data_IF_588439991717
#
_entry.id   IF_588439991717
#
_cell.length_a   1.000
_cell.length_b   1.000
_cell.length_c   1.000
_cell.angle_alpha   90.00
_cell.angle_beta   90.00
_cell.angle_gamma   90.00
#
_symmetry.space_group_name_H-M   'P 1'
#
loop_
_entity.id
_entity.type
_entity.pdbx_description
1 polymer ?
#
# COMPACT_ATOMS: atom_id res chain seq x y z
N UNK A 1 31.48 -40.36 0.59
CA UNK A 1 32.46 -39.50 0.20
C UNK A 1 32.21 -39.95 -1.94
N UNK A 2 31.62 -38.51 -2.33
CA UNK A 2 31.66 -38.16 -3.18
C UNK A 2 31.34 -36.95 -3.95
N UNK A 3 32.26 -35.89 -3.96
CA UNK A 3 32.20 -34.55 -4.43
C UNK A 3 31.53 -34.34 -5.41
N UNK A 4 30.72 -33.53 -5.67
CA UNK A 4 30.07 -33.36 -7.06
C UNK A 4 30.68 -31.95 -7.15
N UNK A 5 31.98 -31.68 -8.47
CA UNK A 5 31.97 -30.28 -8.95
C UNK A 5 30.69 -29.98 -9.67
N UNK A 6 30.53 -28.69 -9.00
CA UNK A 6 30.28 -27.28 -9.86
C UNK A 6 30.77 -27.06 -11.15
N UNK A 7 30.88 -26.25 -12.29
CA UNK A 7 31.68 -25.71 -12.89
C UNK A 7 31.72 -24.07 -12.99
N UNK A 8 32.55 -23.82 -13.24
CA UNK A 8 32.48 -22.11 -13.04
C UNK A 8 32.26 -21.61 -14.61
N UNK A 9 30.97 -20.97 -14.21
CA UNK A 9 30.39 -20.13 -15.59
C UNK A 9 31.46 -18.96 -15.65
N UNK A 10 31.95 -18.91 -17.04
CA UNK A 10 33.17 -17.75 -17.27
C UNK A 10 32.83 -16.45 -17.30
N UNK A 11 33.96 -15.30 -17.07
CA UNK A 11 33.59 -14.03 -17.29
C UNK A 11 33.61 -13.30 -18.50
N UNK A 12 32.40 -12.85 -19.52
CA UNK A 12 32.87 -12.85 -20.85
C UNK A 12 32.69 -10.78 -20.40
N UNK A 13 34.01 -10.31 -21.72
CA UNK A 13 34.22 -8.86 -21.70
C UNK A 13 33.92 -8.62 -23.10
N UNK A 14 33.99 -7.13 -23.13
CA UNK A 14 34.37 -6.62 -24.44
C UNK A 14 32.16 -6.68 -25.10
N UNK A 15 32.20 -5.62 -25.53
CA UNK A 15 32.91 -4.40 -26.07
C UNK A 15 32.16 -2.90 -26.28
N UNK A 16 32.68 -1.81 -25.88
CA UNK A 16 31.96 -0.64 -26.03
C UNK A 16 31.74 0.19 -27.78
N UNK A 17 31.09 0.41 -28.41
CA UNK A 17 31.03 0.78 -29.77
C UNK A 17 31.09 1.81 -30.19
N UNK A 18 31.89 3.07 -29.87
CA UNK A 18 31.85 4.63 -30.65
C UNK A 18 30.82 4.43 -32.02
N UNK A 19 30.19 5.15 -31.98
CA UNK A 19 29.73 5.83 -32.97
C UNK A 19 30.21 7.13 -33.28
N UNK A 20 29.72 7.62 -34.99
CA UNK A 20 30.89 9.15 -35.02
C UNK A 20 29.85 9.76 -35.35
N UNK A 21 29.97 11.40 -35.12
CA UNK A 21 29.15 12.32 -35.53
C UNK A 21 29.28 12.26 -37.43
N UNK A 22 28.16 13.20 -38.17
CA UNK A 22 28.03 13.56 -39.30
C UNK A 22 26.99 14.14 -38.87
N UNK A 23 27.24 15.84 -39.59
CA UNK A 23 26.39 16.99 -39.55
C UNK A 23 26.23 17.27 -40.93
N UNK A 24 25.90 18.33 -41.12
CA UNK A 24 25.67 19.34 -42.70
C UNK A 24 24.10 19.15 -42.66
N UNK A 25 23.52 20.05 -43.24
CA UNK A 25 23.61 21.96 -43.46
C UNK A 25 21.98 22.21 -43.56
N UNK A 26 21.57 23.85 -43.34
CA UNK A 26 20.73 24.11 -43.46
C UNK A 26 20.60 24.86 -44.98
N UNK A 27 19.00 24.88 -45.40
CA UNK A 27 19.34 25.59 -46.80
C UNK A 27 18.13 26.50 -46.73
N UNK A 28 18.64 27.66 -46.83
CA UNK A 28 17.66 29.10 -46.64
C UNK A 28 18.03 30.01 -48.24
N UNK A 29 16.65 30.26 -48.67
CA UNK A 29 16.49 31.35 -49.60
C UNK A 29 14.84 31.49 -49.37
N UNK A 30 14.88 32.83 -49.39
CA UNK A 30 15.13 34.15 -50.26
C UNK A 30 13.52 34.01 -51.22
N UNK A 31 12.73 34.93 -50.43
CA UNK A 31 12.85 36.46 -50.91
C UNK A 31 12.41 36.29 -52.43
N UNK A 32 10.72 37.14 -52.44
CA UNK A 32 11.04 37.61 -53.65
C UNK A 32 9.53 38.41 -53.89
N UNK A 33 10.37 40.15 -54.62
CA UNK A 33 9.28 41.22 -53.90
C UNK A 33 9.40 41.79 -55.57
N UNK A 34 8.18 41.96 -56.06
CA UNK A 34 8.46 42.88 -57.03
C UNK A 34 6.70 43.03 -57.47
N UNK A 35 5.92 44.00 -57.70
CA UNK A 35 4.95 44.83 -58.36
C UNK A 35 4.96 44.90 -59.98
N UNK A 36 4.55 46.18 -60.97
CA UNK A 36 3.30 45.96 -60.62
C UNK A 36 2.61 45.94 -62.25
N UNK A 37 1.03 46.40 -62.28
CA UNK A 37 0.36 47.47 -63.35
C UNK A 37 0.33 47.02 -64.73
N UNK A 38 -1.30 46.69 -65.23
CA UNK A 38 -1.10 47.28 -66.92
C UNK A 38 -2.50 47.72 -66.58
N UNK A 39 -3.12 49.11 -67.65
CA UNK A 39 -4.19 49.85 -67.57
C UNK A 39 -5.04 49.25 -68.90
N UNK A 40 -6.27 50.27 -68.80
CA UNK A 40 -7.06 49.65 -69.96
C UNK A 40 -8.43 50.59 -69.61
N UNK A 41 -8.28 51.47 -70.87
CA UNK A 41 -9.61 52.29 -70.74
C UNK A 41 -9.70 52.71 -72.70
N UNK A 42 -10.90 53.33 -73.01
CA UNK A 42 -12.05 53.96 -72.42
C UNK A 42 -13.34 53.09 -73.06
N UNK A 43 -14.50 53.36 -73.15
CA UNK A 43 -15.14 54.94 -73.39
C UNK A 43 -16.04 55.39 -72.87
N UNK A 44 -16.96 56.71 -72.49
CA UNK A 44 -17.80 57.30 -72.73
C UNK A 44 -19.16 56.41 -72.76
N UNK A 45 -20.13 57.17 -71.90
CA UNK A 45 -21.99 57.04 -71.84
C UNK A 45 -22.79 57.76 -70.86
N UNK A 46 -23.44 58.71 -70.90
CA UNK A 46 -24.16 58.94 -70.46
C UNK A 46 -24.27 60.04 -68.90
N UNK A 47 -24.57 60.82 -68.60
CA UNK A 47 -25.00 61.47 -67.33
C UNK A 47 -26.62 60.95 -66.82
N UNK A 48 -26.68 60.29 -65.25
CA UNK A 48 -27.78 60.18 -64.54
C UNK A 48 -27.46 60.34 -63.61
N UNK A 49 -27.92 62.23 -63.07
CA UNK A 49 -28.23 62.05 -61.56
C UNK A 49 -29.26 61.29 -61.16
N UNK A 50 -28.63 60.34 -60.42
CA UNK A 50 -29.23 59.68 -59.23
C UNK A 50 -28.30 59.93 -57.70
N UNK A 51 -29.44 60.48 -56.55
CA UNK A 51 -28.93 60.69 -55.34
C UNK A 51 -28.96 59.48 -54.46
N UNK A 52 -27.32 58.85 -54.20
CA UNK A 52 -27.39 58.23 -53.35
C UNK A 52 -27.92 58.06 -52.10
N UNK A 53 -28.70 57.75 -51.18
CA UNK A 53 -28.51 57.35 -49.69
C UNK A 53 -28.27 57.54 -48.41
N UNK A 54 -28.14 58.54 -47.61
CA UNK A 54 -26.74 59.17 -47.20
C UNK A 54 -26.53 57.51 -46.11
N UNK A 55 -26.66 56.44 -46.11
CA UNK A 55 -26.48 55.05 -45.49
C UNK A 55 -25.32 54.70 -45.64
N UNK A 56 -24.26 54.31 -46.26
CA UNK A 56 -23.47 53.45 -46.17
C UNK A 56 -22.12 53.42 -45.37
N UNK A 57 -22.19 54.69 -45.08
CA UNK A 57 -20.84 54.67 -43.94
C UNK A 57 -20.92 54.07 -42.58
N UNK A 58 -22.26 54.23 -41.69
CA UNK A 58 -22.32 53.40 -40.53
C UNK A 58 -21.92 52.05 -40.93
N UNK A 59 -22.81 51.14 -42.04
CA UNK A 59 -22.71 49.76 -42.07
C UNK A 59 -21.01 49.50 -42.56
N UNK A 60 -20.33 50.64 -43.15
CA UNK A 60 -18.71 50.28 -43.26
C UNK A 60 -17.98 50.68 -41.84
N UNK A 61 -18.36 51.09 -40.75
CA UNK A 61 -18.18 51.58 -39.35
C UNK A 61 -18.32 50.71 -38.69
N UNK A 62 -19.08 50.07 -38.98
CA UNK A 62 -19.73 48.54 -37.96
C UNK A 62 -18.91 46.74 -38.81
N UNK A 63 -18.95 47.11 -39.98
CA UNK A 63 -17.64 46.05 -40.66
C UNK A 63 -16.15 46.27 -40.14
N UNK A 64 -15.76 47.51 -40.18
CA UNK A 64 -14.63 47.93 -39.21
C UNK A 64 -14.43 47.44 -37.95
N UNK A 65 -15.02 47.65 -37.02
CA UNK A 65 -15.04 47.08 -35.60
C UNK A 65 -15.84 45.73 -35.30
N UNK A 66 -16.54 44.88 -36.13
CA UNK A 66 -16.32 43.69 -36.28
C UNK A 66 -14.90 42.94 -36.40
N UNK A 67 -14.53 43.46 -37.79
CA UNK A 67 -13.12 43.01 -38.05
C UNK A 67 -12.04 43.23 -37.08
N UNK A 68 -11.63 44.12 -36.16
CA UNK A 68 -11.32 44.61 -35.23
C UNK A 68 -11.57 43.88 -34.18
N UNK A 69 -12.61 43.69 -33.62
CA UNK A 69 -12.94 42.69 -32.93
C UNK A 69 -12.71 41.27 -32.56
N UNK A 70 -12.79 40.97 -34.24
CA UNK A 70 -12.64 39.66 -34.82
C UNK A 70 -10.95 39.20 -34.61
N UNK A 71 -9.80 40.56 -35.37
CA UNK A 71 -8.69 40.51 -34.91
C UNK A 71 -8.08 40.14 -33.13
N UNK A 72 -8.78 41.21 -32.79
CA UNK A 72 -8.43 41.28 -31.37
C UNK A 72 -8.71 39.80 -30.47
N UNK A 73 -10.00 39.04 -30.76
CA UNK A 73 -10.51 37.65 -30.33
C UNK A 73 -9.21 36.81 -31.04
N UNK A 74 -8.76 36.94 -31.72
CA UNK A 74 -8.02 36.00 -32.37
C UNK A 74 -6.36 36.24 -31.62
N UNK A 75 -6.15 37.55 -31.33
CA UNK A 75 -4.72 37.66 -30.60
C UNK A 75 -5.07 36.87 -29.52
N UNK A 76 -6.43 36.99 -28.56
CA UNK A 76 -6.29 36.49 -27.37
C UNK A 76 -5.93 35.49 -27.61
N UNK A 77 -6.21 34.46 -28.72
CA UNK A 77 -6.76 33.00 -28.36
C UNK A 77 -5.31 32.70 -28.98
N UNK A 78 -4.18 33.23 -29.38
CA UNK A 78 -2.75 32.92 -29.78
C UNK A 78 -1.93 33.22 -28.73
N UNK A 79 -2.60 34.35 -27.72
CA UNK A 79 -1.62 34.31 -26.47
C UNK A 79 -2.16 33.41 -25.74
N UNK A 80 -3.00 32.70 -25.37
CA UNK A 80 -3.78 31.56 -24.31
C UNK A 80 -2.91 30.65 -25.01
N UNK A 81 -3.26 30.14 -26.04
CA UNK A 81 -2.38 29.08 -26.64
C UNK A 81 -1.05 29.43 -26.57
N UNK A 82 -0.18 30.27 -26.57
CA UNK A 82 1.31 30.60 -26.48
C UNK A 82 1.63 30.02 -24.85
N UNK A 83 0.72 30.51 -24.44
CA UNK A 83 0.58 30.37 -22.57
C UNK A 83 0.84 28.74 -21.92
N UNK A 84 -0.25 28.18 -22.90
CA UNK A 84 -0.29 26.89 -22.20
C UNK A 84 0.61 26.26 -22.83
N UNK A 85 1.33 26.33 -23.94
CA UNK A 85 2.11 25.91 -24.45
C UNK A 85 3.48 26.18 -24.00
N UNK A 86 3.60 27.17 -23.46
CA UNK A 86 5.01 27.41 -22.16
C UNK A 86 4.88 26.75 -20.86
N UNK A 87 3.64 26.77 -20.45
CA UNK A 87 3.33 25.78 -19.54
C UNK A 87 3.17 24.43 -19.40
N UNK A 88 2.79 23.49 -20.65
CA UNK A 88 3.08 22.52 -21.20
C UNK A 88 4.49 21.74 -21.22
N UNK A 89 5.71 22.88 -21.78
CA UNK A 89 6.97 22.57 -21.32
C UNK A 89 7.22 22.79 -20.28
N UNK A 90 7.33 23.65 -19.34
CA UNK A 90 7.76 24.10 -17.92
C UNK A 90 6.83 22.65 -17.00
N UNK A 91 6.09 22.20 -17.40
CA UNK A 91 5.63 20.69 -16.52
C UNK A 91 6.53 19.64 -16.88
N UNK A 92 6.65 19.81 -17.89
CA UNK A 92 7.49 18.55 -19.09
C UNK A 92 8.85 18.63 -18.48
N UNK A 93 9.54 19.72 -18.21
CA UNK A 93 10.91 20.01 -17.77
C UNK A 93 10.93 19.86 -16.23
N UNK A 94 9.92 19.70 -15.32
CA UNK A 94 9.50 19.47 -14.29
C UNK A 94 9.92 18.19 -13.83
N UNK A 95 9.12 17.26 -14.80
CA UNK A 95 8.62 15.76 -14.94
C UNK A 95 10.21 15.10 -14.76
N UNK A 96 10.85 15.82 -16.16
CA UNK A 96 12.03 15.54 -16.65
C UNK A 96 13.16 15.41 -15.18
N UNK A 97 13.00 16.52 -14.46
CA UNK A 97 13.82 16.60 -13.74
C UNK A 97 13.36 15.72 -12.25
N UNK A 98 12.53 15.46 -11.74
CA UNK A 98 12.11 14.72 -10.97
C UNK A 98 12.38 13.64 -11.23
N UNK A 99 12.41 12.41 -12.65
CA UNK A 99 12.37 11.78 -12.91
C UNK A 99 14.40 11.60 -13.25
N UNK A 100 15.57 12.54 -12.71
CA UNK A 100 16.43 12.48 -12.75
C UNK A 100 16.55 11.95 -11.41
N UNK A 101 15.93 13.26 -10.57
CA UNK A 101 16.38 12.81 -9.31
C UNK A 101 15.70 11.73 -8.89
N UNK A 102 14.87 10.95 -9.10
CA UNK A 102 14.18 9.50 -8.29
C UNK A 102 15.44 8.97 -8.72
N UNK A 103 15.76 8.51 -9.92
CA UNK A 103 17.02 7.80 -10.40
C UNK A 103 18.30 7.87 -9.68
N UNK A 104 18.70 9.32 -9.29
CA UNK A 104 19.75 9.37 -8.80
C UNK A 104 19.44 8.91 -6.95
N UNK A 105 18.63 8.65 -6.54
CA UNK A 105 17.87 8.65 -5.25
C UNK A 105 18.04 6.97 -5.10
N UNK A 106 17.77 6.02 -6.60
CA UNK A 106 18.10 4.43 -6.72
C UNK A 106 19.14 3.95 -7.14
N UNK A 107 19.78 4.88 -7.55
CA UNK A 107 21.48 4.46 -8.03
C UNK A 107 22.13 4.71 -6.13
N UNK A 108 21.64 5.76 -5.73
CA UNK A 108 22.22 6.00 -3.97
C UNK A 108 21.49 4.68 -3.10
N UNK A 109 20.38 3.93 -3.56
CA UNK A 109 20.38 2.95 -2.48
C UNK A 109 20.79 1.54 -2.70
N UNK A 110 20.94 1.95 -4.20
CA UNK A 110 21.55 0.52 -4.86
C UNK A 110 23.07 0.32 -3.96
N UNK A 111 24.25 1.51 -4.33
CA UNK A 111 25.25 1.81 -3.46
C UNK A 111 24.56 1.29 -2.11
N UNK A 112 24.20 2.08 -1.34
CA UNK A 112 24.10 1.47 0.09
C UNK A 112 23.82 0.25 0.54
N UNK A 113 23.35 -0.18 -0.81
CA UNK A 113 22.69 -1.98 -0.56
C UNK A 113 24.03 -2.53 -0.54
N UNK A 114 24.61 -2.09 -1.80
CA UNK A 114 25.80 -2.97 -1.67
C UNK A 114 27.33 -3.16 -1.01
N UNK A 115 27.32 -2.02 -0.49
CA UNK A 115 27.91 -1.50 0.53
C UNK A 115 27.36 -2.10 1.60
N UNK A 116 26.47 -2.22 2.40
CA UNK A 116 26.18 -3.08 3.16
C UNK A 116 26.27 -4.67 3.42
N UNK A 117 25.98 -5.24 2.06
CA UNK A 117 25.91 -6.49 1.67
C UNK A 117 28.19 -6.57 1.83
N UNK A 118 28.75 -6.01 1.46
CA UNK A 118 30.39 -5.92 1.56
C UNK A 118 30.83 -6.10 3.32
N UNK A 119 29.79 -4.90 3.80
CA UNK A 119 30.17 -5.54 5.41
C UNK A 119 29.39 -6.31 6.17
N UNK A 120 28.40 -6.93 5.77
CA UNK A 120 27.94 -7.94 5.77
C UNK A 120 28.79 -9.07 5.92
N UNK A 121 29.46 -9.32 4.50
CA UNK A 121 30.53 -10.33 4.25
C UNK A 121 31.50 -10.34 4.59
N UNK A 122 32.09 -9.16 5.12
CA UNK A 122 33.52 -8.97 5.65
C UNK A 122 33.47 -9.37 7.04
N UNK A 123 32.17 -8.85 7.85
CA UNK A 123 31.41 -9.60 9.40
C UNK A 123 31.57 -11.08 9.26
N UNK A 124 30.84 -11.77 8.32
CA UNK A 124 30.93 -12.95 8.40
C UNK A 124 32.51 -14.06 8.04
N UNK A 125 33.02 -13.39 7.22
CA UNK A 125 34.29 -13.59 7.31
C UNK A 125 35.28 -13.30 8.48
N UNK A 126 35.20 -12.65 9.22
CA UNK A 126 36.05 -12.42 10.45
C UNK A 126 35.31 -13.54 12.00
N UNK A 127 33.91 -13.54 11.76
CA UNK A 127 33.13 -14.64 12.28
C UNK A 127 33.92 -16.07 12.58
N UNK A 128 33.86 -16.27 10.79
CA UNK A 128 34.92 -17.49 10.56
C UNK A 128 36.16 -18.01 10.56
N UNK A 129 37.03 -16.49 11.07
CA UNK A 129 38.33 -17.03 11.88
C UNK A 129 38.25 -16.90 13.11
N UNK A 130 37.10 -16.87 14.21
CA UNK A 130 37.32 -17.06 15.67
C UNK A 130 36.62 -18.14 16.13
N UNK A 131 35.85 -19.13 14.97
CA UNK A 131 35.67 -20.23 15.08
C UNK A 131 37.36 -21.28 15.13
N UNK A 132 38.33 -21.58 14.40
CA UNK A 132 39.15 -22.07 14.54
C UNK A 132 40.00 -22.41 15.68
N UNK A 133 40.12 -21.66 16.52
CA UNK A 133 40.77 -21.63 17.70
C UNK A 133 40.00 -22.39 18.87
N UNK A 134 39.31 -22.64 19.03
CA UNK A 134 38.32 -23.34 20.16
C UNK A 134 37.90 -25.42 19.37
N UNK A 135 38.59 -25.98 18.41
CA UNK A 135 38.33 -27.05 17.75
C UNK A 135 39.62 -27.73 18.81
N UNK A 136 39.57 -27.70 19.53
CA UNK A 136 40.25 -28.50 20.61
C UNK A 136 39.80 -28.95 21.93
N UNK A 137 38.43 -28.84 22.31
CA UNK A 137 37.71 -28.76 23.58
C UNK A 137 36.51 -29.79 23.60
N UNK A 138 36.92 -31.09 23.81
CA UNK A 138 35.93 -32.15 24.19
C UNK A 138 34.40 -31.71 23.59
N UNK A 139 34.11 -32.68 22.37
CA UNK A 139 32.70 -33.66 22.44
C UNK A 139 32.35 -34.51 23.13
N UNK A 140 30.95 -34.28 24.39
CA UNK A 140 30.46 -35.11 24.47
C UNK A 140 29.53 -34.86 25.21
N UNK A 141 28.68 -34.09 24.96
CA UNK A 141 27.00 -33.78 25.33
C UNK A 141 25.81 -32.67 24.03
N UNK A 142 24.61 -32.97 24.33
CA UNK A 142 23.89 -33.08 23.10
C UNK A 142 23.22 -31.88 22.50
N UNK A 143 22.97 -32.44 21.00
CA UNK A 143 21.57 -31.10 20.37
C UNK A 143 21.75 -29.66 20.67
N UNK A 144 22.24 -29.39 18.73
CA UNK A 144 21.53 -28.41 18.52
C UNK A 144 20.36 -26.99 19.69
N UNK A 145 21.02 -26.26 19.73
CA UNK A 145 20.88 -24.78 20.14
C UNK A 145 21.67 -23.97 19.95
N UNK A 146 21.60 -23.04 19.56
CA UNK A 146 22.36 -21.59 19.40
C UNK A 146 21.79 -20.21 19.17
N UNK A 147 21.17 -19.87 20.23
CA UNK A 147 20.58 -18.62 20.40
C UNK A 147 21.39 -17.53 20.69
N UNK A 148 22.65 -17.68 20.44
CA UNK A 148 23.81 -17.24 21.20
C UNK A 148 23.89 -15.36 20.61
N UNK A 149 23.50 -14.49 20.92
CA UNK A 149 23.42 -13.05 21.08
C UNK A 149 22.10 -12.32 21.61
N UNK A 150 20.94 -12.38 21.73
CA UNK A 150 20.21 -12.22 21.80
C UNK A 150 19.31 -12.56 23.31
N UNK A 151 19.11 -10.91 23.88
CA UNK A 151 18.37 -11.36 25.41
C UNK A 151 17.45 -11.60 24.86
N UNK A 152 16.40 -11.95 26.00
CA UNK A 152 14.88 -12.65 26.00
C UNK A 152 14.96 -14.05 27.03
N UNK A 153 13.50 -14.75 26.51
CA UNK A 153 13.13 -15.19 27.10
C UNK A 153 13.09 -16.59 26.15
N UNK A 154 13.33 -18.11 26.30
CA UNK A 154 14.06 -19.29 25.60
C UNK A 154 12.15 -19.74 25.43
N UNK A 155 11.92 -19.85 24.15
CA UNK A 155 10.89 -21.15 24.19
C UNK A 155 11.14 -21.92 23.58
N UNK A 156 10.16 -23.10 23.31
CA UNK A 156 10.64 -24.09 21.98
C UNK A 156 9.09 -24.06 21.66
N UNK A 157 8.89 -23.73 20.12
CA UNK A 157 7.54 -24.00 19.29
C UNK A 157 6.91 -25.33 19.69
N UNK A 158 5.82 -25.40 19.43
CA UNK A 158 5.21 -26.70 19.67
C UNK A 158 4.26 -26.47 18.43
N UNK A 159 3.26 -25.31 17.78
CA UNK A 159 2.94 -24.72 16.52
C UNK A 159 2.55 -24.08 16.10
N UNK A 160 2.62 -23.15 14.45
CA UNK A 160 1.86 -22.19 14.26
C UNK A 160 0.49 -22.63 13.95
N UNK A 161 -0.42 -21.22 14.74
CA UNK A 161 -1.53 -21.15 14.26
C UNK A 161 -2.00 -20.75 13.10
N UNK A 162 -1.65 -19.49 13.24
CA UNK A 162 -2.18 -18.38 11.40
C UNK A 162 -0.74 -18.05 11.25
N UNK A 163 -0.43 -16.84 10.59
CA UNK A 163 0.57 -15.71 10.29
C UNK A 163 1.41 -15.33 11.06
N UNK A 164 0.24 -14.84 12.17
CA UNK A 164 1.21 -13.63 13.65
C UNK A 164 0.82 -14.48 14.90
N UNK A 165 0.42 -15.61 14.89
CA UNK A 165 -0.05 -16.54 16.41
C UNK A 165 0.82 -17.79 16.13
N UNK A 166 1.55 -17.84 17.46
CA UNK A 166 2.01 -19.25 17.95
C UNK A 166 2.10 -20.11 19.43
N UNK A 167 2.13 -21.33 18.54
CA UNK A 167 2.37 -21.84 20.20
C UNK A 167 3.46 -22.42 20.93
N UNK A 168 4.29 -21.83 22.02
CA UNK A 168 5.15 -21.76 22.44
C UNK A 168 5.49 -22.91 23.42
N UNK A 169 6.28 -24.04 24.33
CA UNK A 169 6.66 -24.23 25.44
C UNK A 169 7.53 -23.19 26.47
N UNK A 170 6.67 -22.10 26.98
CA UNK A 170 7.89 -21.81 27.77
C UNK A 170 7.86 -21.99 29.47
N UNK A 171 8.82 -22.17 30.11
CA UNK A 171 8.68 -23.30 31.25
C UNK A 171 7.95 -24.07 31.70
N UNK A 172 7.76 -25.01 30.21
CA UNK A 172 7.27 -25.88 30.26
C UNK A 172 5.59 -25.87 30.07
N UNK A 173 5.25 -24.19 30.39
CA UNK A 173 3.61 -24.08 29.95
C UNK A 173 3.32 -23.72 28.59
N UNK A 174 2.43 -24.34 27.92
CA UNK A 174 1.88 -24.34 26.23
C UNK A 174 1.30 -23.11 26.37
N UNK A 175 2.13 -21.90 26.12
CA UNK A 175 1.56 -20.76 26.04
C UNK A 175 1.48 -20.32 24.14
N UNK A 176 -0.04 -19.39 24.55
CA UNK A 176 0.28 -18.56 22.91
C UNK A 176 1.09 -17.41 22.58
N UNK A 177 1.67 -17.58 21.99
CA UNK A 177 2.13 -16.01 20.93
C UNK A 177 2.19 -15.27 20.33
N UNK A 178 1.26 -14.43 20.09
CA UNK A 178 1.22 -13.02 19.10
C UNK A 178 2.10 -12.58 18.71
N UNK A 179 2.39 -12.50 17.64
CA UNK A 179 3.41 -11.97 17.00
C UNK A 179 3.42 -9.90 16.97
N UNK A 180 4.28 -9.16 17.95
CA UNK A 180 4.23 -7.74 18.26
C UNK A 180 4.52 -6.98 16.64
N UNK A 181 4.09 -5.73 16.54
CA UNK A 181 3.72 -5.21 15.35
C UNK A 181 3.63 -5.22 14.08
N UNK A 182 2.83 -6.23 13.78
CA UNK A 182 2.40 -6.96 12.82
C UNK A 182 0.78 -7.57 12.67
N UNK A 183 0.33 -7.27 11.21
CA UNK A 183 -0.99 -7.86 11.38
C UNK A 183 -0.71 -8.59 9.68
N UNK A 184 -1.58 -9.62 10.07
CA UNK A 184 -1.31 -10.72 8.66
C UNK A 184 -2.73 -11.33 8.20
N UNK A 185 -2.71 -11.57 6.72
CA UNK A 185 -3.93 -11.81 6.38
C UNK A 185 -4.67 -13.10 6.82
N UNK A 186 -5.59 -12.82 7.36
CA UNK A 186 -6.30 -13.54 8.25
C UNK A 186 -7.10 -15.07 7.70
N UNK A 187 -6.64 -16.32 8.10
CA UNK A 187 -6.79 -17.59 7.49
C UNK A 187 -8.23 -18.57 8.20
N UNK A 188 -8.56 -17.77 9.27
CA UNK A 188 -9.37 -18.88 10.31
C UNK A 188 -10.12 -18.30 11.25
N UNK A 189 -10.55 -17.03 10.64
CA UNK A 189 -11.58 -16.45 11.65
C UNK A 189 -13.15 -16.60 10.80
N UNK A 190 -13.34 -17.28 12.13
CA UNK A 190 -15.15 -18.18 11.62
C UNK A 190 -17.00 -17.50 11.62
N UNK A 191 -16.31 -15.95 10.67
CA UNK A 191 -17.65 -15.60 10.08
C UNK A 191 -16.32 -14.12 9.07
N UNK A 192 -15.10 -14.44 8.69
CA UNK A 192 -14.81 -13.74 7.52
C UNK A 192 -14.46 -14.71 6.35
N UNK A 193 -14.05 -14.09 5.41
CA UNK A 193 -13.67 -15.08 4.13
C UNK A 193 -12.23 -14.73 4.64
N UNK A 194 -11.45 -16.03 4.20
CA UNK A 194 -10.24 -16.40 3.99
C UNK A 194 -9.20 -14.76 3.16
N UNK A 195 -8.66 -14.12 3.92
CA UNK A 195 -8.14 -12.76 3.07
C UNK A 195 -6.88 -13.18 2.13
N UNK A 196 -6.94 -12.47 1.38
CA UNK A 196 -5.83 -12.36 -0.22
C UNK A 196 -4.30 -12.96 0.31
N UNK A 197 -3.45 -13.92 0.40
CA UNK A 197 -2.57 -14.02 1.14
C UNK A 197 -2.30 -14.59 2.21
N UNK A 198 -3.22 -14.63 3.07
CA UNK A 198 -3.53 -15.38 4.06
C UNK A 198 -3.13 -17.26 4.18
N UNK A 199 -3.16 -17.84 3.34
CA UNK A 199 -2.81 -19.35 3.22
C UNK A 199 -1.24 -18.93 3.36
N UNK A 200 -0.52 -18.26 2.50
CA UNK A 200 0.94 -17.42 2.50
C UNK A 200 1.44 -17.18 3.48
N UNK A 201 0.74 -16.09 3.97
CA UNK A 201 1.58 -15.72 5.27
C UNK A 201 1.10 -16.72 6.07
N UNK A 202 0.82 -17.83 6.97
CA UNK A 202 1.29 -19.11 7.24
C UNK A 202 1.76 -19.83 6.93
N UNK A 203 1.90 -19.73 5.64
CA UNK A 203 3.30 -21.06 5.00
C UNK A 203 4.58 -20.06 5.17
N UNK A 204 4.82 -18.59 5.07
CA UNK A 204 6.00 -18.00 5.38
C UNK A 204 6.26 -18.03 7.07
N UNK A 205 5.27 -17.95 8.07
CA UNK A 205 5.59 -18.19 9.19
C UNK A 205 6.09 -19.59 9.50
N UNK A 206 5.62 -20.81 9.21
CA UNK A 206 5.88 -22.29 9.12
C UNK A 206 7.19 -22.61 8.27
N UNK A 207 8.08 -21.97 7.29
CA UNK A 207 9.06 -22.01 6.35
C UNK A 207 10.16 -21.55 7.26
N UNK A 208 9.67 -20.26 8.19
CA UNK A 208 10.68 -19.39 9.38
C UNK A 208 11.04 -20.49 10.61
N UNK A 209 9.55 -21.12 10.94
CA UNK A 209 9.41 -21.78 12.25
C UNK A 209 8.48 -22.81 12.31
N UNK A 210 9.31 -24.16 12.57
CA UNK A 210 8.71 -25.44 12.75
C UNK A 210 8.68 -25.89 14.07
N UNK A 211 7.48 -27.07 13.86
CA UNK A 211 7.46 -27.24 15.82
C UNK A 211 8.90 -28.21 16.36
N UNK A 212 9.12 -27.75 17.32
CA UNK A 212 10.75 -28.56 17.77
C UNK A 212 11.63 -26.88 17.67
N UNK A 213 11.30 -25.99 17.30
CA UNK A 213 12.54 -25.02 17.46
C UNK A 213 12.50 -24.62 18.15
N UNK A 214 13.88 -23.41 18.74
CA UNK A 214 13.90 -22.93 19.91
C UNK A 214 14.10 -21.28 18.95
N UNK A 215 13.05 -20.70 19.86
CA UNK A 215 12.88 -19.02 19.53
C UNK A 215 13.70 -18.59 20.99
N UNK A 216 13.53 -17.23 21.18
CA UNK A 216 13.80 -16.16 22.21
C UNK A 216 12.75 -15.00 21.47
N UNK A 217 11.98 -14.81 22.90
CA UNK A 217 11.21 -13.85 23.09
C UNK A 217 11.39 -12.80 23.38
N UNK A 218 11.57 -11.19 23.13
CA UNK A 218 11.44 -10.16 23.40
C UNK A 218 10.18 -9.37 23.69
N UNK A 219 9.82 -8.76 24.86
CA UNK A 219 8.78 -8.16 24.82
C UNK A 219 9.25 -6.17 24.95
N UNK A 220 7.98 -5.63 25.09
CA UNK A 220 7.18 -4.61 25.39
C UNK A 220 6.94 -4.21 26.23
N UNK A 221 6.56 -2.96 26.85
CA UNK A 221 5.68 -2.37 27.83
C UNK A 221 4.56 -3.69 28.40
N UNK A 222 3.33 -3.57 27.30
CA UNK A 222 2.43 -4.19 27.10
C UNK A 222 2.44 -5.72 27.38
N UNK A 223 2.42 -6.95 27.98
CA UNK A 223 3.24 -8.16 27.95
C UNK A 223 1.95 -9.27 27.39
N UNK A 224 0.89 -8.73 27.77
CA UNK A 224 -0.48 -9.66 27.16
C UNK A 224 -1.64 -8.75 26.30
N UNK A 225 -2.43 -9.33 25.20
CA UNK A 225 -3.52 -8.78 24.54
C UNK A 225 -4.93 -9.55 25.81
N UNK A 226 -6.07 -8.31 25.03
CA UNK A 226 -7.10 -8.94 25.59
C UNK A 226 -7.74 -10.25 25.37
N UNK A 227 -6.67 -11.54 24.90
CA UNK A 227 -7.20 -12.96 25.08
C UNK A 227 -6.44 -13.87 25.53
N UNK A 228 -5.56 -12.86 26.29
CA UNK A 228 -4.27 -13.72 27.61
C UNK A 228 -3.38 -14.43 26.28
N UNK A 229 -2.99 -13.46 24.98
CA UNK A 229 -2.21 -14.27 24.71
C UNK A 229 -0.49 -13.23 24.74
N UNK A 230 0.31 -13.74 24.90
CA UNK A 230 2.03 -13.06 24.96
C UNK A 230 2.44 -12.12 23.95
N UNK A 231 2.36 -10.87 23.61
CA UNK A 231 2.59 -9.96 23.31
C UNK A 231 4.28 -9.77 22.73
N UNK A 232 5.15 -10.81 21.77
CA UNK A 232 6.33 -10.57 21.96
C UNK A 232 7.43 -10.30 20.14
N UNK A 233 8.25 -10.02 20.31
CA UNK A 233 8.98 -9.98 19.38
C UNK A 233 9.72 -11.22 19.23
N UNK A 234 9.58 -12.12 18.22
CA UNK A 234 10.21 -13.55 18.04
C UNK A 234 11.63 -13.58 16.96
N UNK A 235 12.24 -14.02 18.17
CA UNK A 235 14.01 -14.33 17.39
C UNK A 235 14.43 -15.48 17.09
N UNK A 236 14.36 -15.87 15.84
CA UNK A 236 15.49 -17.61 15.26
C UNK A 236 16.56 -17.03 14.96
N UNK A 237 17.90 -17.80 15.42
CA UNK A 237 18.98 -16.77 15.08
C UNK A 237 19.79 -15.90 15.40
N UNK A 238 19.21 -15.08 15.99
CA UNK A 238 19.45 -13.54 16.05
C UNK A 238 18.37 -12.96 14.89
N UNK A 239 17.88 -13.01 13.59
CA UNK A 239 16.61 -12.85 13.27
C UNK A 239 15.03 -12.22 13.61
N UNK A 240 14.76 -11.13 13.77
CA UNK A 240 13.34 -10.49 14.34
C UNK A 240 12.36 -11.22 13.15
N UNK A 241 11.83 -12.45 13.24
CA UNK A 241 10.31 -12.72 12.49
C UNK A 241 9.65 -11.80 11.90
N UNK A 242 9.12 -11.25 12.88
CA UNK A 242 8.24 -9.88 12.63
C UNK A 242 8.61 -9.21 11.41
N UNK A 243 9.85 -8.94 11.53
CA UNK A 243 10.44 -8.27 10.11
C UNK A 243 10.74 -8.98 9.40
N UNK A 244 10.91 -10.24 9.13
CA UNK A 244 10.96 -10.96 7.59
C UNK A 244 9.68 -11.27 7.59
N UNK A 245 8.49 -11.21 8.31
CA UNK A 245 7.25 -11.38 8.00
C UNK A 245 6.72 -10.31 6.75
N UNK A 246 6.73 -9.04 7.38
CA UNK A 246 6.78 -7.82 7.25
C UNK A 246 7.74 -7.44 5.64
N UNK A 247 8.61 -7.83 5.65
CA UNK A 247 9.97 -7.94 4.31
C UNK A 247 9.13 -8.89 3.49
N UNK A 248 8.67 -10.09 3.53
CA UNK A 248 7.74 -10.67 2.65
C UNK A 248 6.79 -10.03 2.02
N UNK A 249 6.48 -9.29 2.30
CA UNK A 249 5.26 -8.02 2.52
C UNK A 249 3.70 -9.07 2.85
N UNK A 250 3.58 -10.09 3.74
CA UNK A 250 2.57 -10.59 4.61
C UNK A 250 2.41 -10.10 5.68
N UNK A 251 2.84 -9.41 6.83
CA UNK A 251 2.61 -8.47 7.90
C UNK A 251 2.68 -6.97 7.10
N UNK A 252 1.58 -6.18 7.54
CA UNK A 252 1.26 -4.70 7.84
C UNK A 252 1.69 -4.44 9.34
N UNK A 253 2.54 -3.30 9.09
CA UNK A 253 3.20 -2.92 10.78
C UNK A 253 1.76 -2.02 11.33
N UNK A 254 1.44 -2.28 12.55
CA UNK A 254 0.84 -2.19 13.79
C UNK A 254 0.94 -1.75 14.93
N UNK A 255 0.28 -1.17 15.54
CA UNK A 255 0.53 -0.69 17.60
C UNK A 255 -0.47 -1.37 17.82
N UNK A 256 -0.01 -2.73 19.05
CA UNK A 256 -0.61 -3.07 19.80
C UNK A 256 -0.52 -2.72 21.25
N UNK A 257 -1.49 -2.12 21.72
CA UNK A 257 -2.06 -1.50 23.16
C UNK A 257 -0.79 -0.60 23.56
N UNK A 258 -0.02 0.23 22.84
CA UNK A 258 1.30 0.84 23.09
C UNK A 258 2.16 0.25 22.46
N UNK A 259 2.90 -0.73 22.32
CA UNK A 259 3.57 -1.44 22.19
C UNK A 259 4.06 -1.05 20.69
N UNK A 260 5.14 -0.15 20.79
CA UNK A 260 6.66 0.23 19.42
C UNK A 260 7.86 0.08 19.32
N UNK A 261 8.06 -1.04 20.11
CA UNK A 261 9.86 -1.22 20.05
C UNK A 261 10.01 -2.24 19.17
N UNK A 262 9.82 -2.85 18.05
CA UNK A 262 9.74 -3.76 17.35
C UNK A 262 9.21 -2.94 15.81
N UNK A 263 7.90 -1.63 15.92
CA UNK A 263 8.14 -1.16 14.86
C UNK A 263 8.92 -0.33 13.76
N UNK A 264 10.08 -0.27 14.20
CA UNK A 264 10.73 0.75 13.16
C UNK A 264 11.42 -0.08 12.50
N UNK A 265 11.80 -1.39 13.06
CA UNK A 265 12.39 -2.42 11.81
C UNK A 265 11.38 -3.69 11.29
N UNK A 266 10.36 -3.12 10.84
CA UNK A 266 8.91 -3.50 10.88
C UNK A 266 8.31 -2.86 9.74
N UNK A 267 8.35 -1.53 9.95
CA UNK A 267 7.73 -0.47 9.12
C UNK A 267 9.03 -1.12 7.69
N UNK A 268 10.20 -0.79 8.82
CA UNK A 268 11.65 -0.56 7.24
C UNK A 268 11.45 -1.73 6.36
N UNK A 269 11.02 -3.03 7.10
CA UNK A 269 10.54 -4.30 6.23
C UNK A 269 9.47 -4.19 4.93
N UNK A 270 8.77 -3.61 5.43
CA UNK A 270 7.19 -3.30 4.78
C UNK A 270 7.71 -2.25 3.67
N UNK A 271 8.12 -1.40 3.86
CA UNK A 271 8.76 -0.12 3.20
C UNK A 271 9.42 -0.70 1.76
N UNK A 272 10.66 -2.06 2.23
CA UNK A 272 10.99 -2.92 1.27
C UNK A 272 10.75 -3.81 0.23
N UNK A 273 9.36 -4.28 1.28
CA UNK A 273 8.37 -5.65 0.56
C UNK A 273 7.57 -4.36 -0.71
N UNK A 274 7.21 -3.44 -0.27
CA UNK A 274 6.45 -2.50 -1.11
C UNK A 274 7.45 -2.14 -2.67
N UNK A 275 8.65 -1.83 -2.15
CA UNK A 275 9.41 -1.45 -3.23
C UNK A 275 9.68 -2.59 -3.76
N UNK A 276 9.88 -3.56 -3.30
CA UNK A 276 9.85 -5.12 -4.09
C UNK A 276 8.82 -5.74 -5.08
N UNK A 277 7.41 -5.23 -4.94
CA UNK A 277 6.46 -5.73 -5.27
C UNK A 277 5.79 -7.08 -4.59
N UNK A 278 6.18 -7.09 -3.46
CA UNK A 278 6.17 -8.51 -3.10
C UNK A 278 4.89 -8.92 -1.88
N UNK A 279 4.71 -9.82 -1.75
CA UNK A 279 3.36 -10.05 -0.92
C UNK A 279 2.01 -9.42 -1.00
N UNK A 280 1.57 -8.68 -0.30
CA UNK A 280 0.49 -8.21 -0.51
C UNK A 280 0.14 -7.07 -1.92
N UNK A 281 1.67 -6.33 -2.14
CA UNK A 281 2.17 -5.46 -3.49
C UNK A 281 2.57 -6.39 -4.51
N UNK A 282 2.15 -7.69 -5.30
CA UNK A 282 2.59 -8.70 -5.74
C UNK A 282 1.14 -8.44 -7.03
N UNK A 283 0.23 -7.61 -6.79
CA UNK A 283 -0.89 -7.35 -7.54
C UNK A 283 -1.87 -7.94 -7.66
N UNK A 284 -1.55 -9.54 -7.21
CA UNK A 284 -2.47 -10.65 -7.28
C UNK A 284 -3.46 -10.60 -6.13
N UNK A 285 -3.23 -9.56 -5.54
CA UNK A 285 -3.99 -8.80 -4.24
C UNK A 285 -5.71 -7.70 -4.39
N UNK A 286 -4.91 -7.21 -5.74
CA UNK A 286 -5.65 -6.21 -5.93
C UNK A 286 -6.73 -6.74 -6.38
N UNK A 287 -8.32 -6.13 -5.46
CA UNK A 287 -9.24 -5.93 -6.02
C UNK A 287 -9.55 -5.05 -6.53
N UNK A 288 -9.77 -5.03 -7.90
CA UNK A 288 -10.18 -3.69 -8.64
C UNK A 288 -10.29 -2.73 -8.02
N UNK A 289 -9.83 -1.59 -7.97
CA UNK A 289 -10.26 -0.17 -7.12
C UNK A 289 -11.97 -0.02 -7.79
N UNK A 290 -12.71 -0.19 -6.64
CA UNK A 290 -14.16 0.04 -7.29
C UNK A 290 -13.78 1.65 -7.79
N UNK A 291 -13.97 2.23 -9.14
CA UNK A 291 -13.90 3.69 -9.85
C UNK A 291 -14.55 4.89 -8.38
N UNK A 292 -13.69 5.55 -8.24
CA UNK A 292 -13.92 6.49 -7.23
C UNK A 292 -15.37 7.19 -8.05
N UNK A 293 -16.65 7.43 -7.26
CA UNK A 293 -17.56 7.92 -7.38
C UNK A 293 -17.59 9.00 -8.27
N UNK A 294 -17.32 9.22 -9.82
CA UNK A 294 -17.38 10.72 -10.30
C UNK A 294 -18.45 10.97 -10.14
N UNK A 295 -18.35 12.49 -9.49
CA UNK A 295 -19.42 13.47 -9.65
C UNK A 295 -19.81 14.05 -10.78
N UNK A 296 -20.64 13.58 -11.67
CA UNK A 296 -20.91 14.81 -12.78
C UNK A 296 -22.52 14.25 -12.90
N UNK A 297 -23.47 14.69 -13.95
CA UNK A 297 -24.85 15.31 -13.70
C UNK A 297 -26.10 14.26 -13.65
N UNK A 298 -26.92 14.96 -13.23
CA UNK A 298 -28.46 13.46 -13.46
C UNK A 298 -28.56 13.73 -14.32
N UNK A 299 -29.42 13.05 -15.11
CA UNK A 299 -30.88 13.33 -15.46
C UNK A 299 -31.55 11.88 -14.92
N UNK A 300 -33.20 12.40 -14.75
CA UNK A 300 -34.20 11.62 -14.64
C UNK A 300 -34.95 10.27 -14.03
N UNK A 301 -35.29 10.59 -12.79
CA UNK A 301 -36.30 9.55 -12.18
C UNK A 301 -37.00 8.30 -13.11
N UNK A 302 -36.81 7.39 -11.90
CA UNK A 302 -37.58 6.08 -12.59
C UNK A 302 -38.54 5.60 -10.85
N UNK A 303 -39.60 5.07 -10.92
CA UNK A 303 -40.67 5.09 -9.67
C UNK A 303 -39.52 4.42 -8.67
N UNK A 304 -40.26 4.50 -7.41
CA UNK A 304 -40.05 4.19 -5.85
C UNK A 304 -40.36 3.00 -5.87
N UNK A 305 -40.19 2.08 -5.51
CA UNK A 305 -40.76 0.87 -4.46
C UNK A 305 -41.31 1.32 -3.06
N UNK A 306 -42.73 0.52 -2.82
CA UNK A 306 -43.55 1.15 -1.82
C UNK A 306 -42.71 1.03 -0.25
N UNK A 307 -42.78 1.94 0.88
CA UNK A 307 -42.47 2.19 1.72
C UNK A 307 -42.47 0.30 2.70
N UNK A 308 -41.17 -0.08 3.11
CA UNK A 308 -41.04 -0.93 3.99
C UNK A 308 -41.60 -0.02 5.42
N UNK A 309 -42.55 -0.22 6.40
CA UNK A 309 -42.42 0.23 7.37
C UNK A 309 -41.06 0.26 8.71
N UNK A 310 -40.95 1.76 9.18
CA UNK A 310 -40.36 1.96 10.70
C UNK A 310 -40.65 1.71 11.49
N UNK A 311 -39.58 0.52 11.44
CA UNK A 311 -40.21 0.39 13.02
C UNK A 311 -38.56 0.85 14.44
N UNK A 312 -39.45 1.66 15.05
CA UNK A 312 -39.42 1.80 16.12
C UNK A 312 -37.29 2.75 16.17
N UNK A 313 -37.45 3.92 16.47
CA UNK A 313 -36.14 4.51 17.15
C UNK A 313 -36.37 4.38 18.27
N UNK A 314 -35.57 3.24 18.88
CA UNK A 314 -35.43 2.82 20.35
C UNK A 314 -34.66 2.24 21.48
N UNK A 315 -33.82 2.54 21.21
CA UNK A 315 -32.57 2.07 22.12
C UNK A 315 -31.88 1.43 21.14
N UNK A 316 -30.45 2.17 20.77
CA UNK A 316 -29.46 0.90 20.18
C UNK A 316 -28.40 0.77 21.67
N UNK A 317 -27.57 -0.06 21.80
CA UNK A 317 -26.91 -0.72 22.61
C UNK A 317 -26.55 -0.05 23.42
N UNK A 318 -26.46 -0.44 24.66
CA UNK A 318 -25.84 0.12 26.39
C UNK A 318 -24.76 -0.35 26.02
N UNK A 319 -22.81 0.49 26.38
CA UNK A 319 -22.20 -0.33 26.72
C UNK A 319 -22.36 -1.08 28.03
N UNK A 320 -21.61 -2.44 27.84
CA UNK A 320 -21.91 -3.59 29.24
C UNK A 320 -20.37 -2.61 30.19
N UNK A 321 -20.77 -2.03 31.33
CA UNK A 321 -19.94 -1.91 32.59
C UNK A 321 -19.37 -2.80 32.83
N UNK A 322 -17.98 -2.95 33.05
CA UNK A 322 -17.94 -4.60 33.22
C UNK A 322 -17.75 -5.34 33.32
N UNK A 323 -18.40 -5.78 31.83
CA UNK A 323 -18.95 -7.05 31.19
C UNK A 323 -20.46 -7.57 31.58
N UNK A 324 -21.00 -6.79 32.61
CA UNK A 324 -22.85 -6.79 33.01
C UNK A 324 -23.25 -6.15 32.37
N UNK A 325 -24.37 -6.58 31.75
CA UNK A 325 -25.39 -5.46 30.86
C UNK A 325 -26.67 -5.27 32.42
N UNK A 326 -26.98 -4.21 32.18
CA UNK A 326 -28.79 -4.01 32.51
C UNK A 326 -29.91 -5.03 32.14
N UNK A 327 -30.68 -5.65 33.06
CA UNK A 327 -31.45 -5.86 33.24
C UNK A 327 -32.55 -6.14 32.34
N UNK A 328 -32.53 -4.56 31.73
CA UNK A 328 -33.52 -3.64 30.77
C UNK A 328 -32.84 -4.21 29.75
N UNK A 329 -31.86 -4.63 28.96
CA UNK A 329 -31.23 -5.16 28.64
C UNK A 329 -30.15 -6.27 28.56
N UNK A 330 -31.16 -7.51 28.85
CA UNK A 330 -30.03 -8.76 28.65
C UNK A 330 -29.80 -9.37 27.72
N UNK A 331 -29.77 -9.33 26.57
CA UNK A 331 -29.05 -9.50 24.88
C UNK A 331 -27.02 -9.51 25.46
N UNK A 332 -26.14 -10.67 25.59
CA UNK A 332 -24.97 -9.95 25.86
C UNK A 332 -24.14 -9.96 24.62
N UNK A 333 -23.82 -8.55 23.33
CA UNK A 333 -23.29 -9.23 22.26
C UNK A 333 -21.34 -8.49 22.68
N UNK A 334 -21.37 -9.84 22.23
CA UNK A 334 -19.29 -9.70 22.31
C UNK A 334 -19.24 -9.19 20.79
N UNK A 335 -18.53 -7.73 21.31
CA UNK A 335 -17.94 -7.33 19.83
C UNK A 335 -16.76 -7.98 18.86
N UNK A 336 -15.82 -8.58 19.85
CA UNK A 336 -14.70 -9.55 18.93
C UNK A 336 -15.41 -10.39 18.29
N UNK A 337 -16.68 -11.61 18.65
CA UNK A 337 -17.24 -11.82 17.46
C UNK A 337 -17.97 -11.60 17.02
N UNK A 338 -19.04 -10.88 17.27
CA UNK A 338 -20.34 -10.43 16.71
C UNK A 338 -20.99 -11.37 16.67
N UNK A 339 -20.78 -12.10 18.31
CA UNK A 339 -22.26 -12.87 18.80
C UNK A 339 -22.92 -12.67 20.02
N UNK A 340 -24.06 -12.77 19.86
CA UNK A 340 -25.10 -12.65 20.82
C UNK A 340 -25.58 -13.70 21.55
N UNK A 341 -26.03 -13.76 23.03
CA UNK A 341 -26.21 -14.62 24.00
C UNK A 341 -27.62 -14.04 24.85
N UNK A 342 -28.60 -14.56 24.72
CA UNK A 342 -29.73 -14.89 25.39
C UNK A 342 -29.18 -15.19 27.28
N UNK A 343 -30.35 -15.12 28.04
CA UNK A 343 -30.17 -15.66 28.97
C UNK A 343 -30.78 -17.09 29.27
N UNK A 344 -29.78 -17.93 29.89
CA UNK A 344 -30.59 -19.34 29.69
C UNK A 344 -29.97 -20.23 28.56
N UNK A 345 -28.65 -19.78 27.76
CA UNK A 345 -27.75 -20.26 27.18
C UNK A 345 -26.06 -20.65 28.00
N UNK A 346 -25.68 -21.76 27.17
CA UNK A 346 -24.21 -22.10 27.98
C UNK A 346 -23.77 -21.52 28.25
N UNK A 347 -23.18 -20.06 27.18
CA UNK A 347 -22.09 -19.43 27.96
C UNK A 347 -22.55 -18.13 28.14
N UNK A 348 -23.64 -17.63 28.37
CA UNK A 348 -24.30 -16.81 28.78
C UNK A 348 -23.30 -15.76 30.18
N UNK A 349 -23.42 -16.57 31.29
CA UNK A 349 -22.94 -16.25 32.02
C UNK A 349 -21.80 -16.20 32.14
N UNK A 350 -21.06 -16.36 30.97
CA UNK A 350 -19.34 -16.23 30.75
C UNK A 350 -19.20 -15.33 29.65
N UNK A 351 -20.09 -14.56 28.86
CA UNK A 351 -19.95 -13.87 27.99
C UNK A 351 -19.36 -12.28 28.29
N UNK A 352 -18.31 -11.69 28.08
CA UNK A 352 -18.13 -10.57 28.24
C UNK A 352 -18.75 -9.47 27.13
N UNK A 353 -19.95 -8.78 27.62
CA UNK A 353 -20.82 -8.20 26.86
C UNK A 353 -20.85 -6.88 26.80
N UNK A 354 -19.78 -6.17 25.55
CA UNK A 354 -19.33 -4.65 25.22
C UNK A 354 -20.59 -4.08 24.90
N UNK A 355 -21.59 -4.70 24.08
CA UNK A 355 -23.11 -3.85 23.64
C UNK A 355 -23.93 -4.64 24.35
N UNK A 356 -25.06 -4.02 24.90
CA UNK A 356 -25.83 -4.59 25.63
C UNK A 356 -27.05 -4.69 24.83
N UNK A 357 -28.18 -5.55 24.56
CA UNK A 357 -29.78 -5.47 24.05
C UNK A 357 -30.84 -5.63 24.21
N UNK A 358 -31.89 -4.63 24.30
CA UNK A 358 -32.96 -5.19 25.03
C UNK A 358 -33.47 -6.52 24.58
N UNK A 359 -33.06 -7.00 23.11
CA UNK A 359 -33.84 -8.06 22.24
C UNK A 359 -32.87 -8.74 21.19
N UNK A 360 -33.03 -9.78 20.93
CA UNK A 360 -32.28 -10.47 20.24
C UNK A 360 -32.18 -9.98 18.57
N UNK A 361 -33.33 -9.92 18.39
CA UNK A 361 -33.92 -8.86 17.16
C UNK A 361 -32.57 -7.32 16.98
N UNK A 362 -32.76 -6.76 17.91
CA UNK A 362 -32.12 -6.03 17.85
C UNK A 362 -30.53 -5.96 17.37
N UNK A 363 -29.68 -6.66 18.57
CA UNK A 363 -28.71 -7.56 17.99
C UNK A 363 -28.79 -7.72 17.00
N UNK A 364 -29.25 -8.77 15.99
CA UNK A 364 -29.51 -8.75 14.45
C UNK A 364 -29.49 -7.81 13.61
N UNK A 365 -29.99 -6.85 14.37
CA UNK A 365 -29.97 -5.64 13.29
C UNK A 365 -28.90 -5.00 13.34
N UNK A 366 -28.15 -5.24 14.51
CA UNK A 366 -26.72 -4.30 14.75
C UNK A 366 -25.40 -5.42 14.01
N UNK A 367 -26.27 -6.08 13.29
CA UNK A 367 -25.15 -7.54 12.41
C UNK A 367 -24.72 -8.85 13.45
N UNK A 368 -25.00 -8.34 14.30
CA UNK A 368 -24.19 -9.89 15.65
C UNK A 368 -25.64 -10.83 15.20
N UNK A 369 -24.93 -12.14 15.60
CA UNK A 369 -25.12 -13.53 15.20
C UNK A 369 -25.45 -14.28 16.46
N UNK A 370 -26.75 -14.86 16.72
CA UNK A 370 -27.02 -15.89 17.70
C UNK A 370 -25.86 -16.90 17.93
N UNK A 371 -25.22 -17.19 19.10
CA UNK A 371 -24.54 -18.36 19.44
C UNK A 371 -25.29 -19.49 19.62
N UNK A 372 -24.34 -20.05 18.62
CA UNK A 372 -24.57 -22.21 18.61
C UNK A 372 -25.06 -22.46 19.75
N UNK A 373 -25.69 -23.35 19.88
CA UNK A 373 -26.54 -23.90 21.24
C UNK A 373 -25.60 -25.28 21.87
#
# INVERSE_FOLDING_TARGET
MTPRLFPRAGLVAAAALSLVLTGCTPAASGDDVAAPASAGAPSSGAAATTTAPAVSSTASAEAADRSRAAESSRAAAQASEAEQSRRAEESRAAEARRAEESRAAEDSREAERSRRAEESRAAAAAAAEEEDLDAAGSAEDAAWGGTAGVEGDVAVVQSVADGDTLRVSLDGVSTPVRLLNIDTPETRHPSKPVQCQGPEATAALKSMIGPGDTVVLQYDDVLLDRHDRLLAGVFVDGVLVNAEMARLGLGEPVVFDGNVRFLPEVEAAWEQARADGVGLFSGECAVEEAPEPVEDEAPAAVAEPAPVPALAAGSGPVPGADFVCPDDFPVKGNDNSFIYHVPGQQHYGRTNARNCYASAAAAEADGYRAAKR
#
